data_IF_672649737115
#
_entry.id   IF_672649737115
#
_cell.length_a   1.000
_cell.length_b   1.000
_cell.length_c   1.000
_cell.angle_alpha   90.00
_cell.angle_beta   90.00
_cell.angle_gamma   90.00
#
_symmetry.space_group_name_H-M   'P 1'
#
loop_
_entity.id
_entity.type
_entity.pdbx_description
1 polymer ?
#
# COMPACT_ATOMS: atom_id res chain seq x y z
N UNK A 1 13.60 9.13 16.76
CA UNK A 1 13.38 8.41 15.14
C UNK A 1 14.41 7.17 15.14
N UNK A 2 15.39 6.90 15.30
CA UNK A 2 15.78 5.30 15.34
C UNK A 2 14.61 3.93 15.39
N UNK A 3 14.00 4.31 16.26
CA UNK A 3 13.10 3.54 16.59
C UNK A 3 11.69 2.88 15.52
N UNK A 4 11.54 4.32 15.04
CA UNK A 4 10.52 3.46 13.46
C UNK A 4 11.02 3.02 12.50
N UNK A 5 12.28 3.38 12.46
CA UNK A 5 13.20 2.97 11.00
C UNK A 5 13.36 1.05 11.05
N UNK A 6 13.39 0.68 12.11
CA UNK A 6 13.03 -0.98 12.64
C UNK A 6 11.57 -1.42 12.02
N UNK A 7 10.63 -0.06 11.56
CA UNK A 7 9.43 -0.80 11.38
C UNK A 7 9.10 -0.56 9.63
N UNK A 8 9.93 0.40 9.13
CA UNK A 8 10.00 0.57 8.02
C UNK A 8 10.63 -0.23 6.78
N UNK A 9 11.49 -1.23 7.83
CA UNK A 9 12.80 -1.78 6.94
C UNK A 9 11.93 -2.62 5.52
N UNK A 10 11.04 -3.07 6.75
CA UNK A 10 10.03 -4.57 5.79
C UNK A 10 9.12 -3.61 4.43
N UNK A 11 8.83 -2.62 4.84
CA UNK A 11 7.98 -2.02 3.61
C UNK A 11 8.69 -0.97 2.44
N UNK A 12 10.23 -0.94 2.86
CA UNK A 12 11.05 -0.35 1.70
C UNK A 12 10.78 -1.06 0.59
N UNK A 13 10.07 -2.10 0.25
CA UNK A 13 10.32 -3.32 -0.60
C UNK A 13 8.90 -2.78 -1.52
N UNK A 14 8.03 -2.54 -0.85
CA UNK A 14 6.61 -1.99 -1.52
C UNK A 14 6.70 -0.47 -1.68
N UNK A 15 7.77 0.44 -1.38
CA UNK A 15 8.08 1.57 -1.09
C UNK A 15 8.83 1.82 -2.57
N UNK A 16 9.78 0.56 -2.93
CA UNK A 16 10.09 0.49 -4.05
C UNK A 16 9.33 -0.21 -5.43
N UNK A 17 8.46 -0.74 -5.16
CA UNK A 17 7.62 -1.69 -6.19
C UNK A 17 6.43 -0.89 -6.95
N UNK A 18 6.21 0.36 -5.88
CA UNK A 18 5.10 0.96 -6.19
C UNK A 18 5.42 2.18 -7.49
N UNK A 19 6.55 2.94 -7.09
CA UNK A 19 7.33 3.73 -8.45
C UNK A 19 7.27 2.64 -10.04
N UNK A 20 7.96 1.35 -9.59
CA UNK A 20 8.52 0.53 -10.73
C UNK A 20 6.98 0.22 -11.59
N UNK A 21 5.89 -0.41 -10.98
CA UNK A 21 4.70 -0.82 -11.43
C UNK A 21 4.42 1.13 -12.23
N UNK A 22 4.35 1.95 -11.40
CA UNK A 22 3.65 3.37 -12.35
C UNK A 22 4.66 3.15 -13.40
N UNK A 23 5.87 3.16 -13.96
CA UNK A 23 6.94 3.11 -14.76
C UNK A 23 6.43 2.55 -15.76
N UNK A 24 6.10 0.87 -15.14
CA UNK A 24 5.59 0.06 -16.43
C UNK A 24 4.08 0.13 -16.79
N UNK A 25 3.37 0.91 -16.26
CA UNK A 25 1.91 1.14 -16.51
C UNK A 25 2.11 2.44 -18.12
N UNK A 26 3.09 3.23 -17.87
CA UNK A 26 3.01 4.29 -18.92
C UNK A 26 3.64 3.23 -20.02
N UNK A 27 4.22 2.76 -20.08
CA UNK A 27 4.69 1.58 -20.85
C UNK A 27 3.31 1.04 -22.26
N UNK A 28 2.82 0.34 -21.39
CA UNK A 28 1.37 -0.16 -22.11
C UNK A 28 0.77 0.36 -23.23
N UNK A 29 0.46 2.08 -22.74
CA UNK A 29 -0.34 2.98 -24.32
C UNK A 29 1.52 2.69 -25.39
N UNK A 30 2.39 2.70 -25.21
CA UNK A 30 3.50 2.85 -25.97
C UNK A 30 3.61 1.74 -26.78
N UNK A 31 3.41 0.55 -26.02
CA UNK A 31 3.40 -0.51 -26.65
C UNK A 31 2.24 -1.08 -27.84
N UNK A 32 0.86 -0.32 -26.92
CA UNK A 32 -0.03 -0.35 -28.18
C UNK A 32 0.16 1.02 -29.43
N UNK A 33 0.76 1.88 -29.56
CA UNK A 33 1.39 2.78 -30.14
C UNK A 33 2.21 2.26 -31.10
N UNK A 34 3.10 1.48 -30.31
CA UNK A 34 3.91 0.41 -31.74
C UNK A 34 2.76 -0.66 -32.84
N UNK A 35 2.12 -1.12 -31.72
CA UNK A 35 1.47 -2.30 -32.63
C UNK A 35 0.62 -1.66 -33.65
N UNK A 36 -0.11 -0.01 -33.68
CA UNK A 36 -0.56 0.30 -34.88
C UNK A 36 0.52 1.11 -35.43
N UNK A 37 1.55 1.77 -35.13
CA UNK A 37 2.18 2.74 -36.09
C UNK A 37 3.50 1.41 -36.79
N UNK A 38 3.59 0.12 -36.06
CA UNK A 38 4.66 -0.38 -37.28
C UNK A 38 4.14 -1.77 -37.30
N UNK A 39 3.35 -2.53 -36.57
CA UNK A 39 2.75 -3.45 -37.36
C UNK A 39 1.48 -3.34 -38.15
N UNK A 40 0.67 -2.79 -37.56
CA UNK A 40 -0.82 -2.11 -38.54
C UNK A 40 0.04 -1.63 -39.68
N UNK A 41 0.28 -0.76 -39.80
CA UNK A 41 1.20 0.00 -41.22
C UNK A 41 1.79 -0.63 -42.21
N UNK A 42 2.40 -1.67 -41.55
CA UNK A 42 3.52 -2.25 -42.36
C UNK A 42 2.58 -3.75 -42.41
N UNK A 43 1.67 -4.20 -42.06
CA UNK A 43 0.90 -5.54 -41.92
C UNK A 43 1.75 -6.46 -41.92
N UNK A 44 2.60 -6.12 -40.78
CA UNK A 44 3.36 -7.40 -40.16
C UNK A 44 3.04 -8.35 -38.79
N UNK A 45 1.94 -9.31 -39.43
CA UNK A 45 1.06 -10.12 -38.18
C UNK A 45 2.11 -10.27 -37.16
N UNK A 46 3.14 -11.47 -37.59
CA UNK A 46 4.05 -11.40 -36.82
C UNK A 46 4.70 -10.77 -35.56
N UNK A 47 4.85 -9.39 -36.22
CA UNK A 47 4.99 -8.25 -35.14
C UNK A 47 3.82 -7.75 -33.95
N UNK A 48 2.95 -7.49 -34.97
CA UNK A 48 1.74 -7.76 -34.10
C UNK A 48 1.27 -8.80 -32.81
N UNK A 49 1.44 -9.73 -33.16
CA UNK A 49 1.54 -10.64 -31.93
C UNK A 49 2.50 -10.79 -30.93
N UNK A 50 3.90 -11.04 -31.50
CA UNK A 50 4.81 -10.79 -30.66
C UNK A 50 4.66 -9.32 -29.43
N UNK A 51 3.87 -8.37 -30.00
CA UNK A 51 3.88 -7.26 -29.28
C UNK A 51 2.72 -7.73 -28.17
N UNK A 52 1.73 -8.07 -28.35
CA UNK A 52 0.48 -8.19 -27.92
C UNK A 52 1.33 -9.33 -26.68
N UNK A 53 2.21 -10.61 -26.86
CA UNK A 53 2.39 -11.44 -26.04
C UNK A 53 2.99 -10.55 -24.53
N UNK A 54 4.13 -9.73 -25.24
CA UNK A 54 4.56 -8.41 -24.13
C UNK A 54 3.31 -8.08 -23.43
N UNK A 55 2.38 -7.83 -24.12
CA UNK A 55 1.43 -6.60 -23.48
C UNK A 55 0.58 -7.49 -22.28
N UNK A 56 0.23 -8.68 -22.76
CA UNK A 56 -0.06 -9.86 -21.68
C UNK A 56 0.90 -10.46 -20.72
N UNK A 57 1.88 -10.46 -20.89
CA UNK A 57 3.20 -10.97 -19.65
C UNK A 57 3.06 -9.90 -19.09
N UNK A 58 3.18 -8.48 -19.71
CA UNK A 58 3.86 -7.42 -18.82
C UNK A 58 2.34 -7.05 -18.21
N UNK A 59 1.15 -7.47 -17.94
CA UNK A 59 -0.75 -7.10 -17.72
C UNK A 59 -0.22 -8.12 -16.33
N UNK A 60 0.05 -9.04 -16.70
CA UNK A 60 0.06 -10.63 -15.48
C UNK A 60 1.22 -9.65 -14.55
N UNK A 61 2.39 -9.19 -15.29
CA UNK A 61 3.15 -8.87 -14.09
C UNK A 61 2.76 -7.57 -13.23
N UNK A 62 2.17 -6.58 -13.88
CA UNK A 62 1.60 -5.79 -13.12
C UNK A 62 -0.04 -6.01 -11.91
N UNK A 63 -0.47 -7.28 -12.23
CA UNK A 63 -1.31 -7.81 -11.88
C UNK A 63 -0.61 -8.55 -10.26
N UNK A 64 0.24 -9.26 -10.53
CA UNK A 64 0.71 -9.91 -9.00
C UNK A 64 1.47 -8.80 -8.20
N UNK A 65 2.03 -7.61 -8.77
CA UNK A 65 3.06 -6.83 -8.22
C UNK A 65 1.91 -6.10 -7.53
N UNK A 66 0.73 -5.77 -7.97
CA UNK A 66 -0.80 -4.49 -7.37
C UNK A 66 -1.12 -5.81 -6.15
N UNK A 67 -0.97 -7.22 -6.49
CA UNK A 67 -1.43 -8.09 -5.60
C UNK A 67 -0.61 -7.97 -3.87
N UNK A 68 0.68 -8.07 -4.73
CA UNK A 68 1.99 -8.25 -3.54
C UNK A 68 1.65 -6.77 -2.40
N UNK A 69 1.96 -5.70 -3.27
CA UNK A 69 1.65 -4.60 -3.05
C UNK A 69 0.38 -4.19 -1.78
N UNK A 70 -0.82 -4.45 -2.53
CA UNK A 70 -1.79 -4.48 -1.22
C UNK A 70 -1.53 -5.10 0.12
N UNK A 71 -1.43 -6.49 -0.25
CA UNK A 71 -1.16 -7.44 0.93
C UNK A 71 0.08 -6.88 1.86
N UNK A 72 1.19 -5.96 1.41
CA UNK A 72 2.12 -5.55 2.08
C UNK A 72 1.71 -4.11 2.89
N UNK A 73 0.66 -3.44 2.25
CA UNK A 73 -0.25 -2.64 2.51
C UNK A 73 -0.55 -2.39 3.68
N UNK A 74 -1.83 -3.60 3.49
CA UNK A 74 -2.60 -4.10 4.71
C UNK A 74 -1.92 -4.43 6.05
N UNK A 75 -0.38 -5.17 5.23
CA UNK A 75 -0.18 -5.84 6.87
C UNK A 75 0.65 -4.58 7.50
N UNK A 76 1.33 -3.70 6.93
CA UNK A 76 1.65 -2.28 7.23
C UNK A 76 0.95 -2.10 8.31
N UNK A 77 -0.59 -1.54 7.90
CA UNK A 77 -1.35 -0.25 8.45
C UNK A 77 -1.60 -1.89 9.56
N UNK A 78 -2.08 -2.86 9.53
CA UNK A 78 -2.30 -3.48 10.95
C UNK A 78 -1.28 -3.41 12.43
N UNK A 79 -0.20 -3.61 11.81
CA UNK A 79 0.90 -3.73 12.57
C UNK A 79 1.27 -2.55 12.91
N UNK A 80 1.30 -1.08 12.44
CA UNK A 80 1.01 0.41 12.92
C UNK A 80 0.27 0.71 13.81
N UNK A 81 -1.10 -0.01 13.47
CA UNK A 81 -2.37 -0.09 14.42
C UNK A 81 -2.13 -0.73 15.59
N UNK A 82 -1.68 -2.18 15.46
CA UNK A 82 -1.34 -2.95 17.08
C UNK A 82 -0.31 -2.15 18.06
N UNK A 83 0.75 -1.74 17.25
CA UNK A 83 2.06 -0.68 17.98
C UNK A 83 0.83 0.38 18.68
N UNK A 84 0.13 0.94 18.02
CA UNK A 84 0.06 2.36 18.43
C UNK A 84 -0.88 1.87 19.43
N UNK A 85 -2.03 0.68 19.87
CA UNK A 85 -2.72 0.16 20.36
C UNK A 85 -2.18 0.17 21.81
N UNK A 86 -0.77 -0.77 21.53
CA UNK A 86 0.03 -0.96 22.75
C UNK A 86 0.40 0.26 23.50
N UNK A 87 0.92 1.22 22.59
CA UNK A 87 1.64 2.41 23.19
C UNK A 87 0.59 3.05 23.83
N UNK A 88 -0.56 3.31 23.41
CA UNK A 88 -1.50 4.05 23.74
C UNK A 88 -1.75 3.35 25.60
N UNK A 89 -2.69 2.17 24.88
CA UNK A 89 -2.83 1.30 26.55
C UNK A 89 -1.77 1.29 27.39
N UNK A 90 -0.42 1.28 27.41
CA UNK A 90 0.86 1.31 28.12
C UNK A 90 0.82 3.00 28.76
N UNK A 91 0.43 3.73 28.05
CA UNK A 91 0.53 4.99 28.43
C UNK A 91 -1.17 5.24 29.29
N UNK A 92 -2.58 4.83 28.91
CA UNK A 92 -3.35 4.91 29.54
C UNK A 92 -3.46 4.06 31.22
N UNK A 93 -2.47 3.00 31.23
CA UNK A 93 -2.31 2.32 32.29
C UNK A 93 -1.53 3.11 33.77
N UNK A 94 -0.40 3.70 33.05
CA UNK A 94 -0.12 4.86 34.01
C UNK A 94 -0.48 6.03 34.26
N UNK A 95 -2.03 6.48 33.73
CA UNK A 95 -2.68 7.19 34.49
C UNK A 95 -2.86 7.11 35.89
N UNK A 96 -2.81 7.98 37.07
CA UNK A 96 -3.15 8.10 38.06
C UNK A 96 -4.57 8.60 38.82
N UNK A 97 -5.08 7.52 39.46
CA UNK A 97 -6.36 7.70 39.76
C UNK A 97 -7.32 8.87 39.85
N UNK A 98 -6.30 9.89 39.88
CA UNK A 98 -7.13 11.49 39.83
C UNK A 98 -6.98 11.81 38.62
N UNK A 99 -6.43 11.17 37.31
CA UNK A 99 -6.53 12.05 36.24
C UNK A 99 -7.56 10.66 35.09
N UNK A 100 -7.55 9.79 36.17
CA UNK A 100 -9.16 8.93 35.55
C UNK A 100 -10.39 9.39 35.87
N UNK A 101 -10.74 9.89 37.25
CA UNK A 101 -11.63 10.71 37.51
C UNK A 101 -12.37 11.87 36.33
N UNK A 102 -11.44 12.48 35.42
CA UNK A 102 -11.96 13.58 34.53
C UNK A 102 -12.05 12.97 33.11
N UNK A 103 -12.06 11.55 33.12
CA UNK A 103 -12.36 10.81 31.58
C UNK A 103 -12.91 9.62 32.42
N UNK A 104 -14.16 9.62 32.05
CA UNK A 104 -14.71 8.22 31.66
C UNK A 104 -14.33 6.82 30.82
N UNK A 105 -14.27 6.20 31.85
CA UNK A 105 -13.63 5.01 31.28
C UNK A 105 -14.04 4.21 29.67
N UNK A 106 -15.51 4.35 29.97
CA UNK A 106 -16.08 4.45 28.19
C UNK A 106 -15.15 5.31 27.18
N UNK A 107 -15.82 6.31 27.53
CA UNK A 107 -14.62 7.78 26.52
C UNK A 107 -13.45 6.62 26.18
N UNK A 108 -12.47 6.46 27.10
CA UNK A 108 -10.96 6.03 26.58
C UNK A 108 -11.18 4.14 25.81
N UNK A 109 -12.12 4.06 26.63
CA UNK A 109 -12.17 2.52 25.58
C UNK A 109 -13.01 2.85 24.05
N UNK A 110 -13.68 3.96 24.20
CA UNK A 110 -14.23 4.33 22.41
C UNK A 110 -12.82 4.63 22.04
N UNK A 111 -12.63 5.29 22.09
CA UNK A 111 -10.97 6.06 21.64
C UNK A 111 -9.89 5.21 21.30
N UNK A 112 -9.50 4.33 21.90
CA UNK A 112 -8.68 3.75 22.23
C UNK A 112 -9.22 2.14 20.44
N UNK A 113 -10.43 2.31 20.27
CA UNK A 113 -11.35 1.45 19.96
C UNK A 113 -11.28 1.97 18.53
N UNK A 114 -11.84 3.01 18.26
CA UNK A 114 -12.54 3.22 17.10
C UNK A 114 -11.76 4.69 16.56
N UNK A 115 -10.54 5.51 17.33
CA UNK A 115 -9.69 6.53 16.79
C UNK A 115 -8.78 6.13 16.04
N UNK A 116 -8.29 4.83 16.95
CA UNK A 116 -7.48 3.90 16.56
C UNK A 116 -7.74 3.26 15.11
N UNK A 117 -8.72 2.69 15.08
CA UNK A 117 -9.14 1.98 13.87
C UNK A 117 -9.34 3.05 12.60
N UNK A 118 -9.95 4.05 12.90
CA UNK A 118 -10.40 4.93 11.93
C UNK A 118 -8.40 5.68 11.45
N UNK A 119 -7.75 5.64 12.27
CA UNK A 119 -6.38 5.88 11.45
C UNK A 119 -5.52 4.93 10.98
N UNK A 120 -5.98 3.30 11.53
CA UNK A 120 -5.78 2.52 10.60
C UNK A 120 -6.40 2.56 9.22
N UNK A 121 -7.40 2.80 9.22
CA UNK A 121 -8.36 2.61 7.66
C UNK A 121 -7.46 3.89 7.32
N UNK A 122 -7.01 4.98 7.47
CA UNK A 122 -6.49 6.34 7.05
C UNK A 122 -5.28 5.90 6.19
N UNK A 123 -4.37 5.18 6.88
CA UNK A 123 -3.15 4.70 6.70
C UNK A 123 -3.32 3.79 6.08
N UNK A 124 -4.15 2.59 5.44
CA UNK A 124 -4.49 1.27 4.37
C UNK A 124 -4.45 1.99 3.31
N UNK A 125 -5.56 3.08 3.24
CA UNK A 125 -5.98 4.28 2.36
C UNK A 125 -4.99 4.74 1.51
N UNK A 126 -3.82 5.49 2.26
CA UNK A 126 -2.91 6.24 1.89
C UNK A 126 -2.26 5.41 1.50
N UNK A 127 -1.70 4.51 1.78
CA UNK A 127 -0.87 3.27 1.34
C UNK A 127 -1.20 2.37 -0.12
N UNK A 128 -2.24 2.14 0.22
CA UNK A 128 -3.23 2.40 -1.55
C UNK A 128 -3.11 2.77 -2.52
N UNK A 129 -3.40 4.11 -2.02
CA UNK A 129 -3.24 5.12 -3.07
C UNK A 129 -1.93 5.83 -3.20
N UNK A 130 -0.45 5.31 -2.75
CA UNK A 130 0.58 5.26 -3.43
C UNK A 130 1.49 4.18 -4.05
N UNK A 131 0.07 3.15 -4.25
CA UNK A 131 0.59 1.87 -4.99
C UNK A 131 -0.11 1.73 -6.21
#
# INVERSE_FOLDING_TARGET
>A
MKRYWKYIRPYLAAFICGPILMIVEVLLPKFMANIINVGAAQRNVPYIVSMGVVMILTALLMMLGGIGGAYFAAKAAISFSSDLRSDVFGKVQKFSFANLDQFSTGSLVTRLTNDITQVQNLINMALRMML
#
